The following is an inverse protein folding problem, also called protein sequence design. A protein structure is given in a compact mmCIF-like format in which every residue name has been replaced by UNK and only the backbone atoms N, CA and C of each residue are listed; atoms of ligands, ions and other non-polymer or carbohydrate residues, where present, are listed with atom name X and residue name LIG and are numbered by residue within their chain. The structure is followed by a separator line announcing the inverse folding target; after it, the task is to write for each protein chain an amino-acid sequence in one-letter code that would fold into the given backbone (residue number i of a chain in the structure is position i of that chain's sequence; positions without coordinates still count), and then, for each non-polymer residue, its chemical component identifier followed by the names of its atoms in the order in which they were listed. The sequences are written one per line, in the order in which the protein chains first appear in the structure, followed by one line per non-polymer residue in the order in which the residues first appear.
data_IF_963189487433
#
_entry.id   IF_963189487433
#
_cell.length_a   1.000
_cell.length_b   1.000
_cell.length_c   1.000
_cell.angle_alpha   90.00
_cell.angle_beta   90.00
_cell.angle_gamma   90.00
#
_symmetry.space_group_name_H-M   'P 1'
#
loop_
_entity.id
_entity.type
_entity.pdbx_description
1 polymer ?
#
# COMPACT_ATOMS: atom_id res chain seq x y z
N UNK A 1 -28.78 -41.60 37.68
CA UNK A 1 -28.74 -41.68 36.29
C UNK A 1 -29.21 -40.21 35.56
N UNK A 2 -28.70 -39.29 36.26
CA UNK A 2 -29.74 -37.45 35.53
C UNK A 2 -28.58 -37.08 35.05
N UNK A 3 -27.59 -37.06 35.27
CA UNK A 3 -25.88 -36.03 35.61
C UNK A 3 -25.14 -36.54 34.46
N UNK A 4 -25.58 -37.24 33.41
CA UNK A 4 -24.95 -37.75 32.47
C UNK A 4 -25.18 -36.73 31.02
N UNK A 5 -26.13 -36.08 31.22
CA UNK A 5 -26.74 -35.27 29.78
C UNK A 5 -26.57 -34.05 29.78
N UNK A 6 -26.47 -33.50 30.89
CA UNK A 6 -25.98 -31.95 31.27
C UNK A 6 -24.73 -31.23 31.11
N UNK A 7 -23.73 -32.93 31.07
CA UNK A 7 -21.88 -32.44 30.59
C UNK A 7 -21.97 -32.27 29.07
N UNK A 8 -22.77 -33.06 28.42
CA UNK A 8 -22.70 -33.37 26.92
C UNK A 8 -23.27 -32.17 25.82
N UNK A 9 -24.44 -31.37 26.81
CA UNK A 9 -24.83 -29.92 26.30
C UNK A 9 -24.05 -28.88 26.25
N UNK A 10 -23.17 -28.74 27.58
CA UNK A 10 -21.67 -27.57 27.59
C UNK A 10 -20.76 -27.53 26.82
N UNK A 11 -20.53 -28.88 26.37
CA UNK A 11 -19.43 -28.62 24.99
C UNK A 11 -19.86 -28.48 23.92
N UNK A 12 -20.90 -28.86 23.69
CA UNK A 12 -21.42 -28.30 22.00
C UNK A 12 -21.14 -26.68 22.22
N UNK A 13 -21.78 -26.04 22.75
CA UNK A 13 -21.86 -24.14 23.14
C UNK A 13 -20.26 -23.63 22.77
N UNK A 14 -19.60 -24.44 23.09
CA UNK A 14 -17.95 -23.78 23.26
C UNK A 14 -17.06 -23.67 21.67
N UNK A 15 -17.50 -24.24 21.00
CA UNK A 15 -16.90 -24.14 19.60
C UNK A 15 -17.54 -23.70 18.23
N UNK A 16 -17.99 -22.74 18.83
CA UNK A 16 -18.59 -21.70 17.87
C UNK A 16 -18.36 -19.86 17.89
N UNK A 17 -17.31 -20.02 18.59
CA UNK A 17 -16.94 -18.31 18.63
C UNK A 17 -15.39 -18.24 18.11
N UNK A 18 -15.46 -19.14 16.13
CA UNK A 18 -14.50 -18.76 15.43
C UNK A 18 -14.41 -17.76 14.42
N UNK A 19 -14.58 -16.84 14.65
CA UNK A 19 -14.97 -15.61 14.04
C UNK A 19 -13.29 -15.02 13.66
N UNK A 20 -12.65 -15.39 12.69
CA UNK A 20 -11.54 -15.14 12.23
C UNK A 20 -11.53 -13.27 11.83
N UNK A 21 -10.94 -12.65 13.33
CA UNK A 21 -11.02 -11.05 12.78
C UNK A 21 -10.19 -10.85 11.84
N UNK A 22 -10.47 -10.48 10.93
CA UNK A 22 -9.78 -9.75 10.05
C UNK A 22 -9.15 -8.58 9.84
N UNK A 23 -7.83 -8.58 10.20
CA UNK A 23 -6.97 -7.54 10.92
C UNK A 23 -7.39 -6.61 9.39
N UNK A 24 -8.38 -5.60 9.48
CA UNK A 24 -8.26 -4.69 8.50
C UNK A 24 -7.03 -3.96 8.76
N UNK A 25 -6.04 -3.48 8.17
CA UNK A 25 -5.22 -2.90 8.34
C UNK A 25 -5.88 -1.31 8.28
N UNK A 26 -5.45 -0.31 8.98
CA UNK A 26 -5.76 0.88 8.88
C UNK A 26 -5.07 1.85 8.28
N UNK A 27 -5.89 2.68 7.67
CA UNK A 27 -5.05 3.79 6.59
C UNK A 27 -5.27 4.87 7.27
N UNK A 28 -4.23 5.88 7.38
CA UNK A 28 -4.29 7.25 8.00
C UNK A 28 -3.99 8.22 6.64
N UNK A 29 -4.63 9.14 6.28
CA UNK A 29 -4.03 10.36 5.39
C UNK A 29 -3.23 11.00 5.91
N UNK A 30 -2.22 11.18 5.28
CA UNK A 30 -0.79 11.61 5.61
C UNK A 30 -0.64 13.28 4.62
N UNK A 31 -0.60 12.43 3.50
CA UNK A 31 -0.48 14.15 2.71
C UNK A 31 -0.79 13.53 1.18
N UNK A 32 -0.44 14.69 0.51
CA UNK A 32 -0.97 14.75 -0.92
C UNK A 32 0.10 15.34 -1.90
N UNK A 33 -0.07 15.19 -3.35
CA UNK A 33 1.21 15.75 -3.53
C UNK A 33 0.31 15.90 -5.48
N UNK A 34 0.73 17.06 -6.30
CA UNK A 34 0.41 16.85 -7.65
C UNK A 34 1.67 16.23 -8.38
N UNK A 35 1.59 15.56 -9.14
CA UNK A 35 2.88 14.99 -10.15
C UNK A 35 3.89 16.35 -10.56
N UNK A 36 2.79 17.48 -10.81
CA UNK A 36 4.05 18.62 -11.50
C UNK A 36 3.93 19.42 -9.64
N UNK A 37 4.43 18.86 -8.70
CA UNK A 37 4.79 19.68 -7.84
C UNK A 37 6.09 20.10 -8.22
N UNK A 38 5.79 21.71 -7.22
CA UNK A 38 7.13 22.76 -7.44
C UNK A 38 8.81 21.96 -6.89
N UNK A 39 8.55 21.45 -5.89
CA UNK A 39 10.04 20.33 -5.37
C UNK A 39 10.05 18.80 -6.25
N UNK A 40 8.97 18.93 -7.26
CA UNK A 40 9.44 17.44 -8.08
C UNK A 40 10.87 17.90 -8.96
N UNK A 41 11.90 16.95 -9.56
CA UNK A 41 12.60 17.36 -10.52
C UNK A 41 12.35 17.67 -11.74
N UNK A 42 12.70 18.89 -12.19
CA UNK A 42 12.22 19.41 -13.67
C UNK A 42 12.68 17.95 -14.97
N UNK A 43 11.97 17.86 -15.43
CA UNK A 43 12.47 16.78 -16.73
C UNK A 43 14.25 17.57 -17.22
N UNK A 44 13.96 18.43 -18.11
CA UNK A 44 14.57 19.66 -18.84
C UNK A 44 15.63 20.26 -18.20
N UNK A 45 15.84 19.77 -17.11
CA UNK A 45 16.91 20.54 -16.02
C UNK A 45 18.39 19.73 -16.83
N UNK A 46 19.18 20.90 -16.95
CA UNK A 46 20.18 20.64 -17.63
C UNK A 46 21.31 20.08 -16.37
N UNK A 47 20.91 20.07 -14.99
CA UNK A 47 21.13 19.00 -14.03
C UNK A 47 21.53 17.58 -14.97
N UNK A 48 20.35 17.08 -15.41
CA UNK A 48 20.28 15.74 -15.36
C UNK A 48 20.75 15.13 -17.13
N UNK A 49 21.59 15.95 -17.74
CA UNK A 49 22.26 15.85 -18.84
C UNK A 49 23.15 14.57 -18.58
N UNK A 50 24.03 13.97 -17.74
CA UNK A 50 24.89 13.16 -17.49
C UNK A 50 24.05 11.90 -17.28
N UNK A 51 23.06 12.06 -16.77
CA UNK A 51 22.41 10.55 -15.97
C UNK A 51 21.08 10.38 -17.12
N UNK A 52 21.23 11.36 -18.06
CA UNK A 52 19.62 11.40 -19.36
C UNK A 52 17.98 11.37 -18.61
N UNK A 53 18.54 12.32 -17.74
CA UNK A 53 17.05 12.30 -17.05
C UNK A 53 16.96 12.56 -15.22
N UNK A 54 16.08 12.57 -14.71
CA UNK A 54 15.85 12.77 -13.16
C UNK A 54 15.44 11.21 -12.93
N UNK A 55 15.69 11.03 -10.95
CA UNK A 55 15.33 9.31 -10.64
C UNK A 55 13.41 9.56 -11.11
N UNK A 56 13.11 8.63 -11.55
CA UNK A 56 11.44 8.52 -11.76
C UNK A 56 11.35 7.33 -10.10
N UNK A 57 10.38 7.78 -9.86
CA UNK A 57 9.34 7.35 -8.52
C UNK A 57 8.00 6.69 -8.86
N UNK A 58 8.18 5.42 -8.19
CA UNK A 58 6.34 5.13 -8.01
C UNK A 58 5.71 5.91 -7.17
N UNK A 59 4.30 5.88 -7.18
CA UNK A 59 4.01 6.67 -6.25
C UNK A 59 4.17 6.13 -4.89
N UNK A 60 4.26 5.09 -4.37
CA UNK A 60 4.83 5.17 -2.99
C UNK A 60 6.50 5.14 -2.75
N UNK A 61 6.89 5.19 -3.74
CA UNK A 61 8.42 5.95 -3.28
C UNK A 61 8.28 7.06 -3.38
N UNK A 62 7.35 8.34 -4.06
CA UNK A 62 7.07 9.26 -3.91
C UNK A 62 6.53 9.76 -2.49
N UNK A 63 5.88 9.32 -1.88
CA UNK A 63 5.32 9.38 -0.92
C UNK A 63 6.39 9.50 0.28
N UNK A 64 7.05 7.70 0.20
CA UNK A 64 8.48 8.20 1.12
C UNK A 64 9.34 9.15 1.51
N UNK A 65 9.37 9.46 0.10
CA UNK A 65 10.28 10.56 -0.18
C UNK A 65 10.00 11.89 0.29
N UNK A 66 8.34 12.21 0.12
CA UNK A 66 8.10 13.24 0.86
C UNK A 66 7.67 13.60 2.22
N UNK A 67 7.13 12.25 2.57
CA UNK A 67 6.52 12.07 4.34
C UNK A 67 7.38 11.36 5.26
N UNK A 68 8.30 10.65 4.63
CA UNK A 68 9.18 9.76 5.30
C UNK A 68 8.99 8.52 5.52
N UNK A 69 9.57 7.88 5.66
CA UNK A 69 9.77 6.04 5.89
C UNK A 69 10.77 5.10 4.68
N UNK A 70 9.13 4.40 4.00
CA UNK A 70 9.44 3.44 3.22
C UNK A 70 8.60 3.11 2.24
N UNK A 71 8.54 3.05 0.95
CA UNK A 71 7.25 2.92 0.37
C UNK A 71 6.67 2.04 0.83
N UNK A 72 6.96 0.44 1.23
CA UNK A 72 5.91 -0.22 2.04
C UNK A 72 5.01 0.54 2.52
N UNK A 73 5.85 1.66 3.58
CA UNK A 73 5.33 2.33 4.61
C UNK A 73 3.01 2.75 4.41
N UNK A 74 3.20 2.86 2.74
CA UNK A 74 2.29 3.71 2.11
C UNK A 74 1.38 2.74 1.06
N UNK A 75 0.26 2.73 0.98
CA UNK A 75 -1.39 3.20 0.19
C UNK A 75 -1.34 4.36 -0.49
N UNK A 76 -1.67 4.31 -2.22
CA UNK A 76 -2.30 5.63 -2.20
C UNK A 76 -3.51 5.64 -3.03
N UNK A 77 -4.36 6.86 -2.74
CA UNK A 77 -5.37 7.34 -3.77
C UNK A 77 -5.06 7.80 -4.96
N UNK A 78 -5.43 7.81 -5.98
CA UNK A 78 -6.07 8.37 -7.16
C UNK A 78 -7.41 9.59 -6.75
N UNK A 79 -8.10 9.09 -5.81
CA UNK A 79 -9.53 9.87 -5.79
C UNK A 79 -9.73 10.80 -4.70
N UNK A 80 -9.30 10.47 -3.57
CA UNK A 80 -9.54 11.60 -2.55
C UNK A 80 -8.47 11.56 -1.20
N UNK A 81 -9.06 11.81 -0.14
CA UNK A 81 -7.93 11.74 1.09
C UNK A 81 -9.04 10.91 1.94
N UNK A 82 -10.18 10.43 1.60
CA UNK A 82 -10.96 9.48 2.57
C UNK A 82 -10.42 7.78 2.44
N UNK A 83 -9.67 7.46 3.46
CA UNK A 83 -9.38 5.86 3.26
C UNK A 83 -10.35 5.13 2.75
N UNK A 84 -11.76 5.45 2.72
CA UNK A 84 -12.78 4.81 2.49
C UNK A 84 -12.95 4.38 0.61
N UNK A 85 -11.83 5.29 0.09
CA UNK A 85 -12.00 5.72 -1.16
C UNK A 85 -10.50 4.80 -1.70
N UNK A 86 -9.93 4.33 -1.03
CA UNK A 86 -8.25 4.10 -1.80
C UNK A 86 -8.58 2.80 -2.80
N UNK A 87 -7.98 3.54 -4.10
CA UNK A 87 -7.83 2.78 -5.13
C UNK A 87 -6.62 2.12 -5.71
N UNK A 88 -5.69 1.78 -4.74
CA UNK A 88 -4.65 1.77 -4.92
C UNK A 88 -3.59 1.99 -6.29
N UNK A 89 -4.41 2.81 -6.98
CA UNK A 89 -3.68 3.73 -7.75
C UNK A 89 -3.13 5.17 -7.93
N UNK A 90 -2.29 5.81 -8.70
CA UNK A 90 -1.99 6.74 -8.94
C UNK A 90 -1.82 7.09 -10.20
N UNK A 91 -1.83 8.53 -10.52
CA UNK A 91 -1.01 9.53 -11.17
C UNK A 91 0.11 9.47 -11.35
N UNK A 92 0.52 9.24 -12.38
CA UNK A 92 2.12 9.55 -12.97
C UNK A 92 1.60 10.60 -14.30
N UNK A 93 3.68 11.03 -14.95
CA UNK A 93 3.94 11.31 -16.04
C UNK A 93 4.29 9.97 -16.42
N UNK A 94 4.13 10.35 -17.96
CA UNK A 94 4.97 9.23 -19.13
C UNK A 94 5.88 10.35 -20.09
N UNK A 95 7.26 10.32 -20.17
CA UNK A 95 8.00 10.67 -20.95
C UNK A 95 7.03 10.62 -22.43
N UNK A 96 7.42 11.67 -23.13
CA UNK A 96 6.57 11.43 -24.32
C UNK A 96 5.93 10.98 -24.76
N UNK A 97 4.69 10.95 -24.04
CA UNK A 97 3.29 10.57 -23.87
C UNK A 97 2.36 11.92 -23.93
N UNK A 98 1.37 12.55 -24.70
CA UNK A 98 0.47 13.30 -24.03
C UNK A 98 -0.62 12.95 -23.57
N UNK A 99 -0.68 13.60 -22.54
CA UNK A 99 -1.79 13.36 -21.38
C UNK A 99 -3.00 14.11 -21.05
N UNK A 100 -3.07 15.42 -21.93
CA UNK A 100 -3.63 16.68 -22.34
C UNK A 100 -3.70 17.53 -20.53
N UNK A 101 -2.60 17.68 -19.74
CA UNK A 101 -2.54 18.02 -18.64
C UNK A 101 -2.84 17.23 -17.57
N UNK A 102 -3.28 16.09 -17.45
CA UNK A 102 -3.92 14.82 -16.92
C UNK A 102 -2.62 13.50 -16.44
N UNK A 103 -2.62 12.95 -15.94
CA UNK A 103 -1.84 11.97 -15.38
C UNK A 103 -1.98 10.72 -16.28
N UNK A 104 -1.54 9.76 -16.44
CA UNK A 104 -1.78 8.76 -16.35
C UNK A 104 -1.56 7.92 -15.39
N UNK A 105 -2.90 7.13 -15.10
CA UNK A 105 -3.37 6.33 -13.98
C UNK A 105 -3.26 4.53 -14.62
N UNK A 106 -2.05 4.45 -13.00
CA UNK A 106 -1.82 3.38 -13.51
C UNK A 106 -1.40 2.87 -12.13
N UNK A 107 -1.37 1.74 -11.61
CA UNK A 107 -0.84 0.89 -9.88
C UNK A 107 -0.29 1.92 -8.89
N UNK A 108 -0.09 1.73 -8.24
CA UNK A 108 0.35 2.78 -7.03
C UNK A 108 1.91 2.32 -7.13
N UNK A 109 2.19 0.84 -7.51
CA UNK A 109 3.69 0.75 -7.23
C UNK A 109 4.29 0.44 -8.86
N UNK A 110 3.65 0.97 -10.04
CA UNK A 110 4.19 0.80 -11.13
C UNK A 110 5.49 1.45 -11.64
N UNK A 111 6.23 0.56 -11.95
CA UNK A 111 7.85 1.00 -12.34
C UNK A 111 8.14 0.90 -13.85
N UNK A 112 7.94 1.72 -14.59
CA UNK A 112 8.43 1.69 -15.96
C UNK A 112 9.75 2.93 -16.00
N UNK A 113 11.11 2.62 -15.50
CA UNK A 113 12.13 3.45 -15.65
C UNK A 113 13.54 3.09 -16.55
N UNK A 114 13.94 4.06 -16.81
CA UNK A 114 14.80 4.52 -17.97
C UNK A 114 16.38 3.92 -17.49
N UNK A 115 16.87 2.85 -17.83
CA UNK A 115 17.94 2.35 -16.92
C UNK A 115 18.03 1.64 -15.38
N UNK A 116 16.77 1.27 -15.11
CA UNK A 116 15.85 1.24 -14.27
C UNK A 116 16.33 1.91 -12.87
N UNK A 117 16.41 3.53 -13.11
CA UNK A 117 16.38 4.06 -11.80
C UNK A 117 16.03 5.82 -12.17
N UNK A 118 15.88 6.09 -14.07
CA UNK A 118 15.41 7.45 -14.39
C UNK A 118 14.31 8.00 -15.48
N UNK A 119 13.71 8.81 -15.13
CA UNK A 119 12.71 9.56 -16.30
C UNK A 119 13.75 9.43 -17.45
N UNK A 120 13.64 9.18 -18.26
CA UNK A 120 14.69 9.49 -19.18
C UNK A 120 14.12 8.48 -20.53
N UNK A 121 15.18 8.46 -22.00
CA UNK A 121 16.68 9.49 -21.93
C UNK A 121 15.91 10.82 -22.53
N UNK A 122 16.85 11.86 -22.06
CA UNK A 122 16.65 12.99 -22.28
C UNK A 122 16.99 13.38 -23.89
N UNK A 123 16.22 13.86 -24.74
CA UNK A 123 16.50 13.99 -25.97
C UNK A 123 16.31 12.42 -27.26
N UNK A 124 16.23 11.74 -26.10
CA UNK A 124 15.60 10.51 -27.36
C UNK A 124 14.56 9.28 -27.05
N UNK A 125 13.43 9.80 -27.38
CA UNK A 125 12.35 9.43 -26.93
C UNK A 125 11.08 8.68 -27.78
N UNK A 126 10.62 7.71 -27.63
CA UNK A 126 9.23 7.75 -29.04
C UNK A 126 8.16 8.19 -28.19
N UNK A 127 7.26 9.15 -29.44
CA UNK A 127 6.63 9.97 -29.01
C UNK A 127 5.24 9.19 -28.63
N UNK A 128 4.19 9.36 -28.14
CA UNK A 128 3.19 8.20 -27.71
C UNK A 128 3.15 7.05 -27.39
N UNK A 129 4.34 7.09 -26.67
CA UNK A 129 4.86 5.42 -26.06
C UNK A 129 4.17 5.64 -24.70
N UNK A 130 2.96 4.78 -24.19
CA UNK A 130 2.54 4.96 -23.13
C UNK A 130 3.34 4.07 -21.81
N UNK A 131 4.18 3.16 -23.00
CA UNK A 131 5.15 2.04 -22.23
C UNK A 131 6.37 3.04 -21.40
N UNK A 132 6.64 4.43 -22.23
CA UNK A 132 7.85 4.65 -22.10
C UNK A 132 8.51 5.18 -20.46
N UNK A 133 9.27 5.80 -20.18
CA UNK A 133 9.68 5.90 -18.29
C UNK A 133 8.37 7.11 -17.94
N UNK A 134 8.00 6.42 -16.57
CA UNK A 134 7.04 7.07 -15.99
C UNK A 134 7.62 7.31 -14.43
N UNK A 135 6.54 8.29 -13.92
CA UNK A 135 7.32 9.13 -12.66
C UNK A 135 6.32 9.54 -12.08
N UNK A 136 5.71 9.30 -10.91
CA UNK A 136 4.61 10.05 -10.19
C UNK A 136 5.22 11.22 -9.07
N UNK A 137 6.30 11.38 -9.44
CA UNK A 137 6.99 12.77 -8.75
C UNK A 137 7.79 13.51 -9.97
N UNK A 138 7.44 14.17 -11.06
CA UNK A 138 8.11 14.96 -12.03
C UNK A 138 7.53 16.29 -12.54
N UNK A 139 8.62 17.13 -13.10
CA UNK A 139 7.80 18.42 -13.53
C UNK A 139 8.01 17.91 -14.69
N UNK A 140 7.10 17.45 -15.62
CA UNK A 140 6.98 17.52 -16.61
C UNK A 140 5.62 17.26 -17.20
N UNK A 141 5.29 17.73 -18.55
CA UNK A 141 3.54 17.94 -19.59
C UNK A 141 2.75 18.46 -18.84
N UNK A 142 3.39 19.15 -17.89
CA UNK A 142 2.35 20.08 -16.41
C UNK A 142 1.39 19.37 -16.46
N UNK A 143 0.80 18.13 -15.48
CA UNK A 143 0.90 17.03 -15.26
C UNK A 143 0.40 17.76 -13.82
N UNK A 144 -1.14 18.03 -13.51
CA UNK A 144 -1.53 18.63 -12.19
C UNK A 144 -2.28 17.77 -11.62
N UNK A 145 -2.68 16.58 -11.85
CA UNK A 145 -3.58 15.94 -11.33
C UNK A 145 -2.85 14.86 -9.79
N UNK A 146 -3.68 14.61 -8.54
CA UNK A 146 -3.00 14.88 -7.36
C UNK A 146 -3.23 13.50 -7.01
N UNK A 147 -2.31 12.73 -6.16
CA UNK A 147 -2.03 11.70 -5.36
C UNK A 147 -2.30 11.82 -4.06
N UNK A 148 -3.09 11.11 -3.53
CA UNK A 148 -2.85 10.91 -1.75
C UNK A 148 -2.50 9.57 -0.77
N UNK A 149 -1.63 9.89 -0.34
CA UNK A 149 -0.46 9.06 0.12
C UNK A 149 -1.48 8.79 1.63
N UNK A 150 -1.83 7.62 2.49
CA UNK A 150 -2.35 6.87 3.51
C UNK A 150 -1.12 5.84 4.00
N UNK A 151 -0.67 6.26 5.24
CA UNK A 151 0.46 5.27 5.82
C UNK A 151 -0.41 3.94 6.06
N UNK A 152 0.01 2.64 6.31
CA UNK A 152 -0.59 1.72 6.94
C UNK A 152 0.18 1.66 8.58
N UNK A 153 -0.46 1.64 8.86
CA UNK A 153 -0.75 1.31 10.67
C UNK A 153 -1.07 -0.74 10.45
N UNK A 154 -0.26 -1.28 10.90
CA UNK A 154 -0.43 -2.62 11.10
C UNK A 154 -1.63 -2.71 12.31
N UNK A 155 -2.50 -3.12 12.27
CA UNK A 155 -3.47 -3.81 13.14
C UNK A 155 -2.81 -4.60 14.10
N UNK A 156 -2.49 -4.59 15.92
CA UNK A 156 -1.99 -5.02 16.50
C UNK A 156 -2.96 -6.62 16.00
N UNK A 157 -1.93 -7.86 16.07
CA UNK A 157 -2.39 -8.91 15.90
C UNK A 157 -3.76 -9.24 17.17
N UNK A 158 -4.99 -9.41 16.98
CA UNK A 158 -5.92 -9.65 18.31
C UNK A 158 -5.45 -11.26 19.13
N UNK A 159 -5.35 -10.55 20.45
CA UNK A 159 -5.33 -11.81 21.33
C UNK A 159 -5.83 -13.02 21.25
N UNK A 160 -6.17 -13.17 20.00
CA UNK A 160 -6.87 -14.81 19.49
C UNK A 160 -5.71 -15.52 19.76
N UNK A 161 -4.50 -15.63 19.21
CA UNK A 161 -3.24 -16.42 19.99
C UNK A 161 -3.45 -16.75 21.37
N UNK A 162 -3.40 -15.80 22.20
CA UNK A 162 -3.41 -15.82 23.79
C UNK A 162 -4.51 -16.71 24.04
N UNK A 163 -6.04 -16.38 23.82
CA UNK A 163 -7.16 -16.99 23.59
C UNK A 163 -7.09 -18.43 23.01
N UNK A 164 -6.37 -18.72 21.82
CA UNK A 164 -6.11 -19.59 21.47
C UNK A 164 -5.65 -20.99 22.38
N UNK A 165 -4.13 -20.32 22.66
CA UNK A 165 -3.52 -21.08 23.57
C UNK A 165 -3.91 -21.10 24.95
N UNK A 166 -4.25 -20.28 25.65
CA UNK A 166 -5.45 -21.10 26.94
C UNK A 166 -6.04 -21.36 26.56
N UNK A 167 -7.37 -21.26 25.53
CA UNK A 167 -8.39 -22.51 25.26
C UNK A 167 -7.70 -24.07 25.30
N UNK A 168 -6.24 -23.62 23.97
CA UNK A 168 -6.07 -25.34 24.50
C UNK A 168 -5.29 -25.71 25.67
N UNK A 169 -4.90 -24.61 26.81
CA UNK A 169 -3.90 -25.08 27.65
C UNK A 169 -5.36 -25.63 28.63
N UNK A 170 -6.54 -25.14 28.57
CA UNK A 170 -7.89 -25.61 29.63
C UNK A 170 -7.89 -26.75 28.68
N UNK A 171 -8.02 -27.45 28.07
CA UNK A 171 -8.53 -28.40 27.15
C UNK A 171 -7.38 -29.41 27.39
N UNK A 172 -5.79 -29.30 27.43
CA UNK A 172 -4.91 -30.24 28.14
C UNK A 172 -5.24 -30.71 29.78
N UNK A 173 -5.01 -29.63 30.66
CA UNK A 173 -5.55 -29.78 32.20
C UNK A 173 -6.98 -30.11 32.56
N UNK A 174 -7.86 -30.55 32.09
CA UNK A 174 -9.08 -30.85 31.94
C UNK A 174 -9.06 -32.58 31.67
N UNK A 175 -8.21 -33.01 30.74
CA UNK A 175 -7.82 -34.32 30.21
C UNK A 175 -6.65 -34.87 31.20
N UNK A 176 -5.35 -34.00 31.85
CA UNK A 176 -4.59 -34.95 32.58
C UNK A 176 -5.78 -35.17 34.00
N UNK A 177 -6.82 -34.32 34.20
CA UNK A 177 -7.54 -35.04 35.56
C UNK A 177 -7.92 -36.05 35.17
N UNK A 178 -8.70 -36.33 34.22
CA UNK A 178 -9.39 -37.57 33.93
C UNK A 178 -8.58 -38.93 33.88
N UNK A 179 -7.47 -38.96 34.02
CA UNK A 179 -6.50 -39.91 33.76
C UNK A 179 -6.02 -40.41 35.23
N UNK A 180 -6.12 -39.37 36.05
CA UNK A 180 -5.69 -39.96 37.43
C UNK A 180 -6.27 -40.19 38.52
N UNK A 181 -7.96 -40.53 37.83
CA UNK A 181 -9.30 -40.90 39.01
C UNK A 181 -9.75 -42.10 38.33
#
# INVERSE_FOLDING_TARGET
MLISRFAKTVVGLALMVGMSAVNAANYTFVGSWSVYNSAAPLWSDSAYDDTNGPLAYTAQEAAALLFGGSASDYVISSIDNNPLNIDFKAWYDVLGYESNNTGVLFAQDYNSKYNGAYYGPVGSFIPDNINAAASAFIRDNDVSSVNYAFRITPVPEPESYGLLMAGLGTIVWVRRKKITA
#
